data_IF_223973721846
#
_entry.id   IF_223973721846
#
_cell.length_a   1.000
_cell.length_b   1.000
_cell.length_c   1.000
_cell.angle_alpha   90.00
_cell.angle_beta   90.00
_cell.angle_gamma   90.00
#
_symmetry.space_group_name_H-M   'P 1'
#
loop_
_entity.id
_entity.type
_entity.pdbx_description
1 polymer ?
#
# COMPACT_ATOMS: atom_id res chain seq x y z
N UNK A 1 -8.62 -13.00 -1.10
CA UNK A 1 -7.85 -11.87 -0.81
C UNK A 1 -8.95 -10.29 -1.19
N UNK A 2 -9.54 -10.24 -0.17
CA UNK A 2 -10.08 -8.94 -0.51
C UNK A 2 -9.37 -7.83 -0.75
N UNK A 3 -9.58 -6.93 -1.57
CA UNK A 3 -8.70 -6.04 -2.22
C UNK A 3 -9.85 -5.23 -1.59
N UNK A 4 -9.56 -3.71 -0.66
CA UNK A 4 -10.36 -2.83 0.12
C UNK A 4 -10.15 -1.70 -1.48
N UNK A 5 -10.59 -2.11 -2.43
CA UNK A 5 -10.65 -0.22 -3.43
C UNK A 5 -11.92 0.26 -2.96
N UNK A 6 -11.91 0.92 -2.15
CA UNK A 6 -13.19 1.95 -1.77
C UNK A 6 -13.12 3.28 -3.40
N UNK A 7 -13.99 2.82 -4.09
CA UNK A 7 -14.53 3.45 -5.16
C UNK A 7 -15.25 4.00 -5.61
N UNK A 8 -15.91 4.55 -4.32
CA UNK A 8 -17.21 5.47 -4.38
C UNK A 8 -17.10 6.94 -3.75
N UNK A 9 -17.34 7.62 -4.23
CA UNK A 9 -17.28 9.34 -4.07
C UNK A 9 -17.24 9.33 -2.37
N UNK A 10 -16.26 9.69 -1.50
CA UNK A 10 -16.11 9.42 -0.52
C UNK A 10 -15.40 11.16 0.04
N UNK A 11 -16.01 11.76 0.93
CA UNK A 11 -15.95 12.50 1.35
C UNK A 11 -14.97 12.83 2.33
N UNK A 12 -15.17 11.91 3.04
CA UNK A 12 -13.69 12.06 3.85
C UNK A 12 -13.28 10.39 4.71
N UNK A 13 -12.01 10.24 4.63
CA UNK A 13 -11.65 8.60 5.53
C UNK A 13 -10.74 9.25 6.38
N UNK A 14 -11.31 8.34 7.54
CA UNK A 14 -9.85 8.16 8.75
C UNK A 14 -9.56 7.05 9.02
N UNK A 15 -8.35 6.87 9.11
CA UNK A 15 -8.01 5.93 9.79
C UNK A 15 -6.85 5.79 10.84
N UNK A 16 -7.13 5.06 11.43
CA UNK A 16 -6.84 4.69 13.28
C UNK A 16 -5.92 3.31 13.47
N UNK A 17 -5.00 3.42 14.08
CA UNK A 17 -4.26 2.31 14.95
C UNK A 17 -5.23 2.20 16.61
N UNK A 18 -5.40 0.76 16.47
CA UNK A 18 -5.49 0.95 18.19
C UNK A 18 -4.00 0.17 18.89
N UNK A 19 -4.02 0.81 20.20
CA UNK A 19 -2.84 1.10 20.73
C UNK A 19 -3.26 0.44 22.21
N UNK A 20 -2.79 -0.80 22.18
CA UNK A 20 -3.14 -1.52 23.74
C UNK A 20 -1.71 -0.85 24.82
N UNK A 21 -2.48 -0.97 26.21
CA UNK A 21 -1.42 -0.37 27.31
C UNK A 21 -1.61 -1.48 27.72
N UNK A 22 -0.05 -1.80 28.06
CA UNK A 22 0.35 -2.87 28.76
C UNK A 22 1.12 -2.49 30.19
N UNK A 23 1.07 -2.60 31.42
CA UNK A 23 1.71 -3.07 32.23
C UNK A 23 2.35 -3.93 32.35
N UNK A 24 4.10 -3.44 33.02
CA UNK A 24 5.34 -4.18 32.93
C UNK A 24 6.05 -3.98 34.09
N UNK A 25 7.38 -4.74 34.78
CA UNK A 25 8.09 -3.89 35.85
C UNK A 25 9.00 -4.09 35.09
N UNK A 26 9.87 -3.29 35.72
CA UNK A 26 11.55 -3.17 34.84
C UNK A 26 12.45 -4.28 35.80
N UNK A 27 13.52 -4.39 35.41
CA UNK A 27 14.29 -5.23 36.53
C UNK A 27 14.84 -4.55 37.92
N UNK A 28 14.21 -3.23 37.88
CA UNK A 28 14.72 -2.87 39.55
C UNK A 28 13.41 -2.75 39.75
N UNK A 29 11.98 -3.49 39.48
CA UNK A 29 10.74 -3.31 40.37
C UNK A 29 10.22 -2.37 39.95
N UNK A 30 10.35 -1.62 39.13
CA UNK A 30 9.64 0.04 38.75
C UNK A 30 8.46 -0.33 38.03
N UNK A 31 7.55 0.12 37.89
CA UNK A 31 5.96 -0.26 37.24
C UNK A 31 6.27 0.91 35.77
N UNK A 32 6.74 -0.41 34.74
CA UNK A 32 6.40 0.19 33.35
C UNK A 32 5.51 0.49 32.76
N UNK A 33 5.39 1.57 31.72
CA UNK A 33 4.10 1.02 30.61
C UNK A 33 4.27 1.04 29.20
N UNK A 34 4.04 -0.10 28.54
CA UNK A 34 4.52 0.04 26.86
C UNK A 34 3.16 -0.27 26.62
N UNK A 35 3.42 0.46 25.14
CA UNK A 35 2.95 0.95 24.37
C UNK A 35 2.45 -0.32 22.97
N UNK A 36 1.69 -1.09 22.45
CA UNK A 36 1.76 -2.20 21.62
C UNK A 36 0.46 -1.34 20.52
N UNK A 37 0.84 -1.39 19.50
CA UNK A 37 0.29 -0.99 18.12
C UNK A 37 -0.38 -2.49 18.15
N UNK A 38 -2.12 -2.10 17.69
CA UNK A 38 -2.78 -4.02 17.60
C UNK A 38 -1.97 -3.74 16.07
N UNK A 39 -2.63 -5.23 15.52
CA UNK A 39 -2.54 -5.42 13.29
C UNK A 39 -3.97 -4.87 13.48
N UNK A 40 -4.99 -4.62 13.58
CA UNK A 40 -6.29 -4.03 13.12
C UNK A 40 -5.79 -2.85 13.41
N UNK A 41 -6.33 -2.21 11.98
CA UNK A 41 -6.95 -0.61 11.92
C UNK A 41 -8.44 -0.45 11.85
N UNK A 42 -8.98 0.49 12.05
CA UNK A 42 -9.87 1.35 12.30
C UNK A 42 -10.22 2.33 11.08
N UNK A 43 -10.57 2.45 9.84
CA UNK A 43 -11.54 2.80 9.08
C UNK A 43 -12.91 3.63 8.96
N UNK A 44 -12.63 4.76 9.22
CA UNK A 44 -14.36 5.68 9.34
C UNK A 44 -14.11 5.96 7.86
N UNK A 45 -15.53 5.56 7.04
CA UNK A 45 -15.75 5.81 5.96
C UNK A 45 -17.19 6.80 5.87
N UNK A 46 -16.95 7.89 5.86
CA UNK A 46 -18.33 8.75 6.16
C UNK A 46 -19.33 8.67 7.20
N UNK A 47 -18.24 8.49 8.36
CA UNK A 47 -18.94 7.91 9.94
C UNK A 47 -19.56 6.21 9.79
N UNK A 48 -19.01 5.56 8.85
CA UNK A 48 -19.54 3.92 9.14
C UNK A 48 -17.76 3.41 9.46
N UNK A 49 -17.68 2.11 9.92
CA UNK A 49 -16.54 1.67 10.39
C UNK A 49 -16.12 0.63 9.57
N UNK A 50 -15.34 0.35 9.26
CA UNK A 50 -14.48 -0.72 8.89
C UNK A 50 -13.74 -1.27 9.90
N UNK A 51 -13.39 -1.95 10.19
CA UNK A 51 -12.05 -3.03 10.98
C UNK A 51 -11.31 -4.39 10.16
N UNK A 52 -10.51 -3.92 9.74
CA UNK A 52 -9.39 -4.38 9.01
C UNK A 52 -8.28 -5.06 9.77
N UNK A 53 -7.97 -6.94 9.70
CA UNK A 53 -6.85 -7.34 10.33
C UNK A 53 -5.85 -8.46 9.28
N UNK A 54 -5.31 -8.34 8.48
CA UNK A 54 -5.03 -9.06 7.77
C UNK A 54 -4.69 -8.35 6.18
N UNK A 55 -5.78 -8.34 5.45
CA UNK A 55 -6.04 -7.30 4.29
C UNK A 55 -5.34 -6.53 3.56
N UNK A 56 -4.84 -6.83 2.44
CA UNK A 56 -4.43 -5.68 1.39
C UNK A 56 -5.36 -4.50 1.33
N UNK A 57 -4.66 -3.10 1.83
CA UNK A 57 -5.70 -2.26 1.44
C UNK A 57 -4.69 -0.80 0.91
N UNK A 58 -5.63 -0.07 0.10
CA UNK A 58 -5.26 0.92 -0.36
C UNK A 58 -5.69 1.87 -0.47
N UNK A 59 -5.34 3.52 0.37
CA UNK A 59 -5.99 4.15 0.06
C UNK A 59 -5.16 6.11 -0.34
N UNK A 60 -5.84 6.03 -1.35
CA UNK A 60 -5.25 7.41 -2.17
C UNK A 60 -5.59 8.37 -2.10
N UNK A 61 -4.87 9.72 -2.12
CA UNK A 61 -5.45 11.18 -1.95
C UNK A 61 -5.87 11.37 -2.49
N UNK A 62 -7.29 11.93 -2.81
CA UNK A 62 -7.47 12.87 -4.05
C UNK A 62 -6.91 13.64 -5.22
N UNK A 63 -6.96 12.81 -6.31
CA UNK A 63 -6.56 13.46 -7.35
C UNK A 63 -4.72 12.72 -7.79
N UNK A 64 -4.35 11.82 -6.37
CA UNK A 64 -3.49 10.61 -7.36
C UNK A 64 -4.17 9.29 -8.41
N UNK A 65 -4.13 8.98 -9.17
CA UNK A 65 -4.76 7.92 -9.57
C UNK A 65 -3.60 7.11 -10.71
N UNK A 66 -3.58 5.62 -10.52
CA UNK A 66 -2.90 4.50 -10.65
C UNK A 66 -2.44 4.89 -12.36
N UNK A 67 -1.21 4.73 -12.87
CA UNK A 67 -1.11 4.47 -14.21
C UNK A 67 -1.86 3.52 -14.89
N UNK A 68 -1.57 2.25 -14.15
CA UNK A 68 -1.61 0.84 -14.00
C UNK A 68 -2.91 0.13 -12.86
N UNK A 69 -4.07 -0.30 -13.07
CA UNK A 69 -4.55 -0.96 -12.52
C UNK A 69 -4.68 -2.17 -13.00
N UNK A 70 -3.75 -3.44 -12.14
CA UNK A 70 -3.57 -4.34 -12.52
C UNK A 70 -5.22 -5.36 -12.29
N UNK A 71 -5.98 -5.85 -12.70
CA UNK A 71 -7.49 -6.67 -12.66
C UNK A 71 -7.36 -8.26 -12.17
N UNK A 72 -7.96 -8.74 -11.56
CA UNK A 72 -7.60 -9.82 -11.49
C UNK A 72 -8.12 -11.04 -12.52
N UNK A 73 -8.15 -10.53 -13.58
CA UNK A 73 -8.24 -10.89 -15.29
C UNK A 73 -6.84 -11.00 -15.52
N UNK A 74 -6.02 -9.51 -15.87
CA UNK A 74 -4.79 -9.58 -15.68
C UNK A 74 -4.18 -10.62 -15.84
N UNK A 75 -4.18 -10.59 -14.01
CA UNK A 75 -3.64 -11.73 -13.34
C UNK A 75 -3.36 -12.96 -13.23
N UNK A 76 -4.94 -13.36 -13.64
CA UNK A 76 -5.08 -14.91 -13.99
C UNK A 76 -4.76 -15.27 -15.09
N UNK A 77 -4.95 -14.25 -16.49
CA UNK A 77 -4.66 -14.93 -18.01
C UNK A 77 -3.52 -15.11 -17.75
N UNK A 78 -2.53 -14.37 -17.39
CA UNK A 78 -1.03 -14.95 -17.47
C UNK A 78 -0.61 -15.82 -16.33
N UNK A 79 -0.89 -16.59 -15.39
CA UNK A 79 -0.63 -17.59 -14.70
C UNK A 79 -0.47 -18.69 -14.95
N UNK A 80 -1.20 -19.12 -16.28
CA UNK A 80 -1.18 -20.46 -16.27
C UNK A 80 0.18 -20.96 -17.55
N UNK A 81 1.18 -20.39 -17.66
CA UNK A 81 2.48 -20.54 -18.26
C UNK A 81 3.88 -19.85 -17.32
N UNK A 82 4.82 -20.93 -16.98
CA UNK A 82 6.17 -20.70 -16.91
C UNK A 82 7.02 -19.69 -16.87
N UNK A 83 6.44 -18.05 -16.97
CA UNK A 83 6.67 -16.84 -16.73
C UNK A 83 6.92 -16.69 -15.20
N UNK A 84 7.72 -16.36 -14.46
CA UNK A 84 7.96 -15.68 -13.31
C UNK A 84 7.17 -14.52 -12.93
N UNK A 85 6.51 -14.58 -11.93
CA UNK A 85 5.68 -13.00 -11.65
C UNK A 85 6.29 -11.72 -11.75
N UNK A 86 7.93 -11.98 -11.70
CA UNK A 86 8.52 -10.53 -11.73
C UNK A 86 9.09 -10.60 -13.54
N UNK A 87 8.98 -11.40 -14.22
CA UNK A 87 9.39 -11.05 -15.52
C UNK A 87 7.97 -10.52 -16.26
N UNK A 88 6.98 -11.13 -15.49
CA UNK A 88 5.35 -10.74 -15.75
C UNK A 88 5.20 -9.29 -15.91
N UNK A 89 5.44 -8.67 -14.85
CA UNK A 89 5.29 -7.38 -14.12
C UNK A 89 6.28 -6.56 -14.60
N UNK A 90 7.47 -7.17 -15.25
CA UNK A 90 8.94 -6.30 -16.15
C UNK A 90 8.12 -6.07 -17.70
N UNK A 91 7.39 -7.37 -17.95
CA UNK A 91 6.86 -7.16 -19.52
C UNK A 91 5.49 -6.04 -19.50
N UNK A 92 4.99 -5.94 -18.53
CA UNK A 92 3.64 -4.99 -18.50
C UNK A 92 4.73 -3.46 -18.44
N UNK A 93 5.20 -3.25 -17.19
CA UNK A 93 5.98 -2.36 -17.20
C UNK A 93 7.10 -2.07 -18.28
N UNK A 94 7.38 -2.42 -19.18
CA UNK A 94 8.45 -2.19 -20.47
C UNK A 94 7.00 -1.72 -21.58
N UNK A 95 6.00 -2.19 -21.20
CA UNK A 95 4.55 -2.11 -22.19
C UNK A 95 4.69 -0.45 -22.16
N UNK A 96 3.99 -0.18 -20.84
CA UNK A 96 3.56 1.19 -20.51
C UNK A 96 4.99 2.30 -20.11
N UNK A 97 5.88 1.53 -19.95
CA UNK A 97 6.70 2.87 -19.95
C UNK A 97 7.58 3.75 -20.57
N UNK A 98 6.53 3.76 -21.90
CA UNK A 98 6.56 5.17 -22.66
C UNK A 98 5.64 6.05 -22.37
N UNK A 99 4.55 5.23 -21.29
CA UNK A 99 3.51 5.97 -20.71
C UNK A 99 3.46 6.57 -19.88
N UNK A 100 4.98 6.34 -18.86
CA UNK A 100 5.15 7.22 -17.63
C UNK A 100 5.45 8.14 -18.02
N UNK A 101 4.88 9.24 -17.83
CA UNK A 101 5.37 10.66 -18.43
C UNK A 101 6.44 11.22 -16.91
N UNK A 102 6.71 10.43 -15.60
CA UNK A 102 7.66 10.62 -14.74
C UNK A 102 8.73 9.61 -14.65
N UNK A 103 9.93 10.30 -13.58
CA UNK A 103 11.25 9.89 -14.11
C UNK A 103 11.08 8.33 -13.09
N UNK A 104 10.35 7.99 -11.92
CA UNK A 104 10.09 6.89 -11.04
C UNK A 104 8.69 6.55 -11.36
N UNK A 105 8.88 5.30 -10.80
CA UNK A 105 7.54 3.96 -11.40
C UNK A 105 7.44 3.11 -9.67
N UNK A 106 6.46 3.48 -9.50
CA UNK A 106 6.02 3.16 -7.79
C UNK A 106 5.11 1.57 -7.91
N UNK A 107 5.77 0.57 -7.84
CA UNK A 107 4.77 -0.69 -7.93
C UNK A 107 4.11 -1.48 -6.79
N UNK A 108 2.66 -1.30 -6.35
CA UNK A 108 2.31 -2.22 -5.66
C UNK A 108 2.05 -3.59 -5.62
N UNK A 109 2.33 -4.71 -4.60
CA UNK A 109 2.01 -5.19 -4.74
C UNK A 109 1.26 -6.43 -2.91
N UNK A 110 0.55 -7.26 -3.71
CA UNK A 110 0.02 -7.95 -2.52
C UNK A 110 0.94 -8.47 -2.00
N UNK A 111 0.78 -8.53 -0.65
CA UNK A 111 1.67 -10.02 0.64
C UNK A 111 2.08 -10.96 -0.29
N UNK A 112 1.50 -11.67 -1.42
CA UNK A 112 1.48 -12.46 -2.04
C UNK A 112 2.64 -11.93 -3.17
N UNK A 113 2.81 -10.96 -3.61
CA UNK A 113 3.50 -10.72 -4.79
C UNK A 113 3.11 -10.05 -5.88
N UNK A 114 2.03 -10.54 -5.95
CA UNK A 114 0.93 -10.03 -7.18
C UNK A 114 0.27 -8.43 -7.46
N UNK A 115 1.34 -8.16 -8.20
CA UNK A 115 0.82 -6.53 -8.74
C UNK A 115 -0.79 -6.35 -8.36
N UNK A 116 -0.57 -5.01 -7.52
CA UNK A 116 -2.26 -4.14 -8.08
C UNK A 116 -1.88 -2.86 -8.30
N UNK A 117 -1.19 -2.35 -8.48
CA UNK A 117 -1.72 -0.89 -9.41
C UNK A 117 -0.26 -0.33 -9.61
N UNK A 118 0.05 0.31 -10.55
CA UNK A 118 1.20 0.83 -10.67
C UNK A 118 1.45 2.57 -10.59
N UNK A 119 1.62 3.43 -10.09
CA UNK A 119 1.72 5.27 -10.10
C UNK A 119 3.16 5.05 -10.47
N UNK A 120 3.09 6.64 -11.13
CA UNK A 120 4.30 7.55 -11.59
C UNK A 120 4.34 8.76 -10.79
N UNK A 121 5.89 9.09 -10.52
CA UNK A 121 6.32 10.60 -9.95
C UNK A 121 7.49 10.74 -10.21
N UNK A 122 7.72 11.94 -10.31
CA UNK A 122 9.43 12.58 -10.30
C UNK A 122 9.73 12.72 -8.52
N UNK A 123 8.64 13.31 -7.77
CA UNK A 123 9.38 13.37 -6.62
C UNK A 123 8.44 11.79 -5.37
N UNK A 124 9.49 11.12 -5.51
CA UNK A 124 8.83 9.55 -4.74
C UNK A 124 9.49 9.56 -3.45
N UNK A 125 8.96 9.19 -2.33
CA UNK A 125 9.78 9.22 -1.05
C UNK A 125 8.81 8.20 -0.15
N UNK A 126 8.87 7.91 0.85
CA UNK A 126 7.99 6.89 2.13
C UNK A 126 8.51 7.14 3.27
N UNK A 127 7.39 6.94 4.35
CA UNK A 127 7.56 7.21 5.19
C UNK A 127 6.80 6.33 6.13
N UNK A 128 6.80 5.50 7.63
CA UNK A 128 6.14 4.54 8.25
C UNK A 128 5.48 5.23 9.15
N UNK A 129 4.04 5.40 9.36
CA UNK A 129 3.38 6.50 10.27
C UNK A 129 3.60 5.38 11.72
N UNK A 130 4.31 6.01 12.60
CA UNK A 130 3.89 5.66 14.13
C UNK A 130 2.94 5.06 14.96
N UNK A 131 1.83 5.78 13.86
CA UNK A 131 0.52 5.35 14.82
C UNK A 131 -0.73 4.45 14.50
N UNK A 132 -0.21 3.86 13.26
CA UNK A 132 -0.62 2.76 11.85
C UNK A 132 -0.19 1.75 12.07
N UNK A 133 -0.51 0.52 12.22
CA UNK A 133 0.19 -0.95 11.74
C UNK A 133 0.27 -1.28 11.14
N UNK A 134 1.77 -1.83 10.63
CA UNK A 134 2.00 -2.22 9.25
C UNK A 134 1.21 -1.45 7.72
N UNK A 135 1.04 0.30 8.06
CA UNK A 135 1.09 1.14 7.27
C UNK A 135 2.21 1.80 6.72
N UNK A 136 2.17 1.88 5.03
CA UNK A 136 2.98 2.17 5.11
C UNK A 136 2.81 3.75 4.05
N UNK A 137 3.17 4.91 4.37
CA UNK A 137 2.64 6.20 3.40
C UNK A 137 3.84 6.31 2.22
N UNK A 138 3.27 6.48 1.38
CA UNK A 138 3.80 6.82 0.41
C UNK A 138 3.96 8.67 -0.47
N UNK A 139 4.52 9.14 -0.30
CA UNK A 139 4.72 10.46 -1.09
C UNK A 139 4.49 10.48 -2.50
N UNK A 140 4.20 10.79 -3.43
CA UNK A 140 4.38 10.88 -5.43
C UNK A 140 3.56 12.20 -5.02
N UNK A 141 4.45 12.65 -5.66
CA UNK A 141 4.20 14.27 -6.28
C UNK A 141 3.74 15.05 -5.80
N UNK A 142 3.74 15.08 -4.16
CA UNK A 142 3.12 15.83 -2.90
C UNK A 142 1.95 15.40 -2.45
N UNK A 143 1.54 14.16 -3.49
CA UNK A 143 0.01 13.45 -3.15
C UNK A 143 0.18 12.29 -2.05
N UNK A 144 -0.47 11.68 -1.14
CA UNK A 144 -0.41 10.70 -0.40
C UNK A 144 -0.81 9.40 -0.78
N UNK A 145 -0.19 8.09 -1.03
CA UNK A 145 -0.71 6.79 -0.84
C UNK A 145 -0.64 6.29 0.68
N UNK A 146 -1.15 5.75 1.09
CA UNK A 146 -1.56 4.55 2.18
C UNK A 146 -1.82 3.41 1.68
N UNK A 147 -0.63 2.49 2.27
CA UNK A 147 -0.82 1.41 2.04
C UNK A 147 -0.68 0.29 3.12
N UNK A 148 -1.56 -0.30 3.16
CA UNK A 148 -1.74 -1.41 4.54
C UNK A 148 -1.78 -2.75 4.12
N UNK A 149 -0.04 -3.95 4.78
CA UNK A 149 -0.16 -5.29 4.29
C UNK A 149 0.22 -5.11 2.72
N UNK A 150 1.02 -4.42 1.94
CA UNK A 150 1.27 -4.14 0.74
C UNK A 150 2.89 -4.26 0.71
N UNK A 151 3.32 -5.02 -0.39
CA UNK A 151 4.72 -4.53 -0.67
C UNK A 151 4.80 -3.74 -1.98
N UNK A 152 5.78 -2.98 -1.99
CA UNK A 152 6.35 -1.75 -3.07
C UNK A 152 7.75 -1.64 -3.64
N UNK A 153 7.51 -1.61 -4.09
CA UNK A 153 9.14 -0.91 -5.02
C UNK A 153 8.86 0.18 -5.78
N UNK A 154 9.78 1.39 -5.83
CA UNK A 154 10.14 2.53 -6.13
C UNK A 154 11.28 2.13 -7.61
N UNK A 155 11.12 2.74 -8.64
CA UNK A 155 11.72 1.96 -9.75
C UNK A 155 12.55 2.88 -10.81
N UNK A 156 13.11 2.99 -10.82
CA UNK A 156 13.76 4.18 -11.57
C UNK A 156 13.51 4.04 -13.26
N UNK A 157 12.69 4.83 -13.27
CA UNK A 157 12.27 4.32 -14.84
C UNK A 157 13.74 4.19 -16.24
N UNK A 158 14.47 4.39 -16.05
CA UNK A 158 15.76 3.60 -16.94
C UNK A 158 16.08 2.56 -16.50
N UNK A 159 15.62 1.98 -15.48
CA UNK A 159 15.66 0.68 -15.16
C UNK A 159 15.03 -0.38 -15.40
N UNK A 160 13.44 0.25 -16.47
CA UNK A 160 12.48 -0.17 -17.28
C UNK A 160 13.33 -0.89 -18.20
N UNK A 161 14.63 -1.52 -18.48
CA UNK A 161 14.93 -1.81 -19.58
C UNK A 161 14.70 -3.09 -20.28
#
# INVERSE_FOLDING_TARGET
>A
MFLCKVNQKINKINISGNKTKSKGYDSEGNETTSYDVSSVITILIDGKEIESCGDTCIFEQKGLEPEVDFTQEDITSHSTGKISENAYIAGILNYYKNYFGKSRVVVIKSQLGQPIAAYSGDEVFWKIPDDLPKMTKLMIDGKALYIHRANFQIIDKELLR
#
